data_IF_949533735471
#
_entry.id   IF_949533735471
#
_cell.length_a   1.000
_cell.length_b   1.000
_cell.length_c   1.000
_cell.angle_alpha   90.00
_cell.angle_beta   90.00
_cell.angle_gamma   90.00
#
_symmetry.space_group_name_H-M   'P 1'
#
loop_
_entity.id
_entity.type
_entity.pdbx_description
1 polymer ?
#
# COMPACT_ATOMS: atom_id res chain seq x y z
N UNK A 1 18.44 -3.95 6.79
CA UNK A 1 18.06 -4.83 7.94
C UNK A 1 17.16 -4.43 8.74
N UNK A 2 16.39 -3.87 7.80
CA UNK A 2 14.87 -3.51 9.16
C UNK A 2 13.65 -4.20 8.21
N UNK A 3 13.97 -4.87 7.42
CA UNK A 3 12.97 -5.76 6.81
C UNK A 3 13.17 -6.87 7.36
N UNK A 4 11.43 -7.46 7.42
CA UNK A 4 11.17 -8.47 7.73
C UNK A 4 12.04 -9.94 7.15
N UNK A 5 12.42 -10.02 6.04
CA UNK A 5 13.49 -10.29 5.00
C UNK A 5 14.66 -11.14 5.51
N UNK A 6 15.09 -9.74 6.10
CA UNK A 6 16.36 -9.19 6.17
C UNK A 6 17.20 -9.19 7.83
N UNK A 7 15.96 -9.92 9.07
CA UNK A 7 16.26 -9.81 10.26
C UNK A 7 17.70 -10.81 10.68
N UNK A 8 18.51 -10.00 11.19
CA UNK A 8 19.71 -11.49 11.30
C UNK A 8 19.15 -12.56 12.34
N UNK A 9 19.75 -13.69 12.64
CA UNK A 9 19.51 -15.13 12.76
C UNK A 9 20.54 -15.20 13.55
N UNK A 10 20.86 -16.15 14.61
CA UNK A 10 21.96 -17.14 15.15
C UNK A 10 22.51 -18.22 13.61
N UNK A 11 23.44 -18.00 14.02
CA UNK A 11 24.15 -18.97 12.56
C UNK A 11 24.20 -20.70 13.05
N UNK A 12 24.70 -20.62 14.41
CA UNK A 12 24.53 -21.59 15.09
C UNK A 12 23.34 -22.75 15.08
N UNK A 13 22.69 -21.74 15.76
CA UNK A 13 20.69 -22.26 15.70
C UNK A 13 19.99 -22.22 14.61
N UNK A 14 20.26 -21.31 13.64
CA UNK A 14 20.09 -21.97 12.20
C UNK A 14 20.50 -23.20 11.60
N UNK A 15 21.95 -23.42 11.55
CA UNK A 15 22.62 -24.87 11.24
C UNK A 15 21.85 -25.84 12.04
N UNK A 16 21.58 -25.60 13.42
CA UNK A 16 21.09 -26.62 13.93
C UNK A 16 19.88 -27.42 13.70
N UNK A 17 18.61 -26.17 13.42
CA UNK A 17 17.21 -26.39 13.00
C UNK A 17 17.28 -27.45 11.58
N UNK A 18 18.14 -27.52 10.84
CA UNK A 18 18.68 -28.36 9.34
C UNK A 18 17.41 -28.23 8.37
N UNK A 19 16.99 -27.14 8.53
CA UNK A 19 16.46 -26.19 7.27
C UNK A 19 14.83 -26.09 8.14
N UNK A 20 14.67 -25.83 8.95
CA UNK A 20 13.30 -25.87 9.82
C UNK A 20 12.88 -24.93 10.60
N UNK A 21 14.46 -23.90 10.26
CA UNK A 21 14.25 -22.93 11.14
C UNK A 21 12.92 -21.83 10.91
N UNK A 22 12.63 -21.02 11.82
CA UNK A 22 10.72 -20.40 11.49
C UNK A 22 9.56 -21.17 11.49
N UNK A 23 9.77 -22.27 11.41
CA UNK A 23 8.41 -23.45 10.99
C UNK A 23 7.89 -23.90 12.24
N UNK A 24 8.44 -24.02 13.15
CA UNK A 24 7.89 -24.23 14.81
C UNK A 24 8.66 -23.03 15.83
N UNK A 25 7.61 -22.97 16.93
CA UNK A 25 8.12 -22.33 18.09
C UNK A 25 9.86 -22.62 18.75
N UNK A 26 10.13 -24.21 18.50
CA UNK A 26 11.00 -24.98 19.29
C UNK A 26 12.54 -24.62 17.74
N UNK A 27 11.78 -24.30 16.58
CA UNK A 27 12.91 -23.93 15.60
C UNK A 27 12.97 -22.04 15.03
N UNK A 28 12.38 -21.46 16.15
CA UNK A 28 12.18 -19.94 15.98
C UNK A 28 13.12 -19.35 17.30
N UNK A 29 14.19 -18.62 17.01
CA UNK A 29 14.75 -17.87 17.86
C UNK A 29 14.53 -16.70 18.03
N UNK A 30 14.04 -15.82 18.95
CA UNK A 30 13.93 -14.45 19.55
C UNK A 30 14.79 -14.17 20.17
N UNK A 31 15.52 -12.45 19.40
CA UNK A 31 16.49 -11.57 19.61
C UNK A 31 15.60 -10.02 20.84
N UNK A 32 14.46 -10.56 20.24
CA UNK A 32 13.45 -9.21 21.33
C UNK A 32 12.94 -9.25 22.77
N UNK A 33 12.09 -9.03 23.35
CA UNK A 33 11.77 -8.93 24.87
C UNK A 33 10.68 -10.25 24.89
N UNK A 34 10.30 -10.56 23.74
CA UNK A 34 9.07 -12.07 23.17
C UNK A 34 9.98 -12.64 23.14
N UNK A 35 9.87 -13.88 23.23
CA UNK A 35 9.93 -15.34 22.72
C UNK A 35 8.87 -15.68 22.53
N UNK A 36 8.91 -16.75 21.20
CA UNK A 36 7.82 -17.40 20.54
C UNK A 36 7.70 -18.71 21.53
N UNK A 37 6.61 -18.47 22.75
CA UNK A 37 6.25 -19.66 23.44
C UNK A 37 5.51 -21.27 22.77
N UNK A 38 4.56 -20.49 21.58
CA UNK A 38 3.42 -21.64 20.81
C UNK A 38 3.21 -21.11 20.02
N UNK A 39 3.13 -22.29 18.77
CA UNK A 39 2.70 -21.32 17.78
C UNK A 39 1.48 -22.65 17.62
N UNK A 40 0.50 -22.24 17.25
CA UNK A 40 -0.88 -23.20 16.91
C UNK A 40 -1.73 -22.87 15.77
N UNK A 41 -2.85 -23.49 15.22
CA UNK A 41 -3.56 -22.96 13.69
C UNK A 41 -4.39 -21.62 15.01
N UNK A 42 -4.31 -21.62 15.94
CA UNK A 42 -4.96 -20.64 17.06
C UNK A 42 -4.53 -19.25 16.99
N UNK A 43 -3.42 -19.27 16.05
CA UNK A 43 -2.46 -18.02 16.63
C UNK A 43 -0.71 -18.44 17.22
N UNK A 44 -0.55 -17.46 17.55
CA UNK A 44 0.80 -17.64 17.87
C UNK A 44 1.37 -16.97 19.27
N UNK A 45 1.63 -17.44 20.09
CA UNK A 45 1.84 -17.22 21.82
C UNK A 45 2.74 -16.68 21.86
N UNK A 46 3.24 -15.24 22.63
CA UNK A 46 4.71 -15.09 23.08
C UNK A 46 4.67 -15.10 24.15
N UNK A 47 5.99 -15.29 24.96
CA UNK A 47 6.21 -14.56 26.23
C UNK A 47 7.27 -14.33 26.63
N UNK A 48 7.43 -13.35 27.61
CA UNK A 48 8.73 -12.73 28.25
C UNK A 48 8.73 -13.01 29.87
N UNK A 49 10.32 -13.16 30.76
CA UNK A 49 10.22 -12.78 31.67
C UNK A 49 9.48 -11.79 32.01
N UNK A 50 8.52 -11.94 33.52
CA UNK A 50 7.39 -11.29 34.42
C UNK A 50 8.49 -9.93 34.08
N UNK A 51 8.11 -9.05 34.36
CA UNK A 51 8.66 -6.98 34.44
C UNK A 51 7.74 -6.36 35.58
N UNK A 52 7.08 -6.60 36.51
CA UNK A 52 6.85 -5.44 37.15
C UNK A 52 5.13 -5.52 36.64
N UNK A 53 4.48 -4.40 36.15
CA UNK A 53 3.29 -3.82 35.89
C UNK A 53 3.02 -3.98 34.19
N UNK A 54 4.27 -4.76 33.10
CA UNK A 54 4.16 -5.05 31.85
C UNK A 54 3.53 -6.07 31.81
N UNK A 55 3.03 -6.05 30.04
CA UNK A 55 2.36 -7.39 29.64
C UNK A 55 4.13 -8.56 29.63
N UNK A 56 3.47 -9.57 30.14
CA UNK A 56 4.43 -10.49 30.40
C UNK A 56 3.91 -11.90 29.08
N UNK A 57 2.91 -11.99 28.34
CA UNK A 57 2.18 -12.72 27.48
C UNK A 57 1.58 -12.02 26.17
N UNK A 58 1.34 -12.61 25.04
CA UNK A 58 1.11 -12.07 23.69
C UNK A 58 0.04 -13.02 23.16
N UNK A 59 -0.74 -13.14 22.66
CA UNK A 59 -1.49 -13.90 21.95
C UNK A 59 -1.78 -13.05 20.59
N UNK A 60 -1.29 -13.22 19.55
CA UNK A 60 -1.69 -13.02 18.04
C UNK A 60 -2.35 -14.09 17.50
N UNK A 61 -3.57 -13.53 17.14
CA UNK A 61 -4.84 -13.96 16.55
C UNK A 61 -4.78 -13.85 15.21
N UNK A 62 -5.17 -14.35 14.13
CA UNK A 62 -5.60 -13.92 12.25
C UNK A 62 -7.25 -13.82 12.89
N UNK A 63 -8.25 -13.38 12.57
CA UNK A 63 -9.05 -13.10 12.86
C UNK A 63 -10.31 -13.87 11.49
N UNK A 64 -9.74 -15.15 11.50
CA UNK A 64 -10.44 -16.28 10.89
C UNK A 64 -12.03 -16.88 11.43
N UNK A 65 -11.73 -16.81 12.55
CA UNK A 65 -12.49 -17.86 13.93
C UNK A 65 -14.04 -16.53 13.63
N UNK A 66 -13.65 -15.52 13.65
CA UNK A 66 -14.54 -14.42 13.71
C UNK A 66 -14.84 -13.46 12.86
N UNK A 67 -14.60 -13.82 11.76
CA UNK A 67 -14.92 -12.98 10.54
C UNK A 67 -16.39 -12.18 10.29
N UNK A 68 -17.28 -12.50 11.11
CA UNK A 68 -18.25 -11.77 11.32
C UNK A 68 -18.20 -10.84 11.91
N UNK A 69 -17.02 -10.69 13.09
CA UNK A 69 -16.88 -9.36 14.13
C UNK A 69 -16.18 -8.49 13.60
N UNK A 70 -16.71 -7.32 13.49
CA UNK A 70 -15.89 -5.83 13.56
C UNK A 70 -14.68 -5.80 14.60
N UNK A 71 -14.00 -5.00 14.36
CA UNK A 71 -12.16 -4.40 15.03
C UNK A 71 -13.17 -3.95 16.44
N UNK A 72 -14.24 -3.27 16.54
CA UNK A 72 -14.76 -2.65 17.38
C UNK A 72 -15.59 -3.70 18.31
N UNK A 73 -16.16 -4.79 17.71
CA UNK A 73 -17.06 -6.08 18.37
C UNK A 73 -15.98 -6.67 19.56
N UNK A 74 -14.91 -6.88 18.47
CA UNK A 74 -13.69 -8.14 18.70
C UNK A 74 -13.10 -7.22 20.33
N UNK A 75 -12.85 -5.93 20.54
CA UNK A 75 -12.32 -5.15 21.33
C UNK A 75 -14.02 -5.13 22.56
N UNK A 76 -14.70 -5.17 21.97
CA UNK A 76 -15.60 -4.72 23.47
C UNK A 76 -16.02 -6.33 24.26
N UNK A 77 -16.38 -6.99 23.49
CA UNK A 77 -16.27 -8.48 23.70
C UNK A 77 -15.17 -8.99 24.45
N UNK A 78 -14.10 -8.59 24.87
CA UNK A 78 -12.51 -8.53 25.30
C UNK A 78 -11.90 -10.19 24.75
N UNK A 79 -12.50 -10.28 23.53
CA UNK A 79 -11.73 -10.28 22.87
C UNK A 79 -10.19 -10.63 22.31
N UNK A 80 -9.95 -9.45 21.81
CA UNK A 80 -8.58 -8.59 21.80
C UNK A 80 -8.25 -7.58 22.17
N UNK A 81 -7.42 -7.30 22.60
CA UNK A 81 -6.63 -5.49 23.49
C UNK A 81 -6.54 -4.96 22.19
N UNK A 82 -6.31 -4.78 20.88
CA UNK A 82 -5.74 -4.43 19.88
C UNK A 82 -5.97 -4.76 18.24
N UNK A 83 -6.88 -4.24 18.05
CA UNK A 83 -7.56 -4.83 16.33
C UNK A 83 -7.11 -2.98 15.34
N UNK A 84 -6.59 -3.98 14.06
CA UNK A 84 -6.61 -3.01 12.81
C UNK A 84 -8.59 -2.58 12.91
N UNK A 85 -8.50 -1.50 12.46
CA UNK A 85 -10.13 -1.59 11.97
C UNK A 85 -9.73 -0.68 10.30
N UNK A 86 -10.43 -0.97 9.08
CA UNK A 86 -10.35 -0.48 7.93
C UNK A 86 -12.23 -0.46 7.81
N UNK A 87 -12.93 -0.53 8.68
CA UNK A 87 -14.89 -0.18 8.44
C UNK A 87 -14.91 1.26 8.47
N UNK A 88 -14.08 2.03 9.38
CA UNK A 88 -14.43 3.46 9.47
C UNK A 88 -15.38 3.86 10.16
N UNK A 89 -15.72 2.62 11.49
CA UNK A 89 -17.31 3.16 11.88
C UNK A 89 -16.96 3.57 13.23
N UNK A 90 -17.93 4.52 13.70
CA UNK A 90 -18.10 5.25 15.14
C UNK A 90 -17.69 4.55 16.40
N UNK A 91 -16.82 4.80 16.95
CA UNK A 91 -16.29 4.43 18.19
C UNK A 91 -15.51 5.64 18.99
N UNK A 92 -15.92 5.33 20.28
CA UNK A 92 -15.50 5.66 21.94
C UNK A 92 -13.94 4.97 22.16
N UNK A 93 -13.69 4.26 21.21
CA UNK A 93 -12.06 3.46 21.66
C UNK A 93 -10.97 4.38 21.18
N UNK A 94 -9.82 4.45 22.09
CA UNK A 94 -8.78 4.64 21.42
C UNK A 94 -8.37 4.41 20.62
N UNK A 95 -7.94 5.24 19.62
CA UNK A 95 -7.47 4.91 17.90
C UNK A 95 -6.19 5.29 17.92
N UNK A 96 -5.42 5.02 16.85
CA UNK A 96 -4.00 5.34 16.62
C UNK A 96 -4.94 5.47 14.64
N UNK A 97 -4.84 6.69 13.94
CA UNK A 97 -5.14 6.32 12.79
C UNK A 97 -4.00 6.61 11.71
N UNK A 98 -3.42 6.26 10.62
CA UNK A 98 -2.70 6.22 9.33
C UNK A 98 -3.05 5.57 8.28
N UNK A 99 -2.37 5.92 7.38
CA UNK A 99 -2.34 5.58 5.80
C UNK A 99 -1.60 4.72 5.29
N UNK A 100 -0.84 4.01 5.07
CA UNK A 100 0.00 3.22 4.09
C UNK A 100 -0.20 2.35 2.70
N UNK A 101 -1.36 2.95 2.49
CA UNK A 101 -1.86 2.41 0.63
C UNK A 101 -2.55 3.79 -0.03
N UNK A 102 -2.04 3.44 -1.04
CA UNK A 102 -2.55 4.54 -1.62
C UNK A 102 -3.25 3.53 -3.15
N UNK A 103 -4.45 3.88 -3.18
CA UNK A 103 -5.11 3.57 -4.24
C UNK A 103 -5.49 4.74 -5.87
N UNK A 104 -4.60 3.92 -6.49
CA UNK A 104 -4.37 4.21 -7.68
C UNK A 104 -4.80 3.69 -9.30
N UNK A 105 -5.26 4.32 -10.10
CA UNK A 105 -5.03 3.77 -11.25
C UNK A 105 -3.87 3.39 -11.97
N UNK A 106 -3.37 2.50 -12.60
CA UNK A 106 -1.95 1.73 -13.19
C UNK A 106 -2.70 1.76 -14.61
N UNK A 107 -1.66 1.83 -15.42
CA UNK A 107 -1.73 2.21 -16.85
C UNK A 107 -1.14 0.84 -17.27
N UNK A 108 -1.08 -0.55 -18.05
CA UNK A 108 0.08 -1.16 -18.65
C UNK A 108 0.88 -0.80 -19.99
N UNK A 109 1.96 -0.06 -19.61
CA UNK A 109 2.82 0.94 -20.28
C UNK A 109 2.70 -0.73 -22.10
N UNK A 110 2.80 -1.71 -21.81
CA UNK A 110 2.90 -3.08 -22.89
C UNK A 110 1.80 -2.83 -23.89
N UNK A 111 1.04 -1.94 -23.09
CA UNK A 111 -0.19 -2.14 -24.44
C UNK A 111 -0.55 -0.76 -24.97
N UNK A 112 -1.84 -0.54 -25.47
CA UNK A 112 -1.76 1.23 -26.37
C UNK A 112 -1.63 1.90 -25.22
N UNK A 113 -1.29 1.98 -23.93
CA UNK A 113 -0.87 2.63 -22.54
C UNK A 113 0.56 3.57 -22.94
N UNK A 114 1.23 2.47 -23.99
CA UNK A 114 3.25 2.81 -24.29
C UNK A 114 2.57 4.50 -24.23
N UNK A 115 1.43 4.88 -25.27
CA UNK A 115 1.34 6.61 -25.23
C UNK A 115 1.30 7.21 -24.23
N UNK A 116 2.40 7.91 -23.74
CA UNK A 116 2.53 9.34 -22.31
C UNK A 116 0.83 10.03 -22.89
N UNK A 117 1.16 10.59 -23.88
CA UNK A 117 -0.51 11.75 -23.99
C UNK A 117 -2.10 10.82 -23.70
N UNK A 118 -2.03 9.51 -24.23
CA UNK A 118 -3.17 8.83 -24.26
C UNK A 118 -3.38 8.82 -22.32
N UNK A 119 -2.44 8.34 -21.72
CA UNK A 119 -2.64 8.10 -20.45
C UNK A 119 -2.66 9.17 -19.63
N UNK A 120 -1.79 10.63 -19.97
CA UNK A 120 -2.13 11.80 -19.45
C UNK A 120 -3.50 12.49 -19.55
N UNK A 121 -4.05 11.75 -21.18
CA UNK A 121 -5.27 12.88 -21.43
C UNK A 121 -6.72 11.58 -20.12
N UNK A 122 -6.30 10.61 -20.21
CA UNK A 122 -7.20 9.38 -19.50
C UNK A 122 -6.78 10.10 -18.10
N UNK A 123 -5.51 10.03 -17.70
CA UNK A 123 -5.58 10.35 -15.91
C UNK A 123 -6.28 11.58 -15.71
N UNK A 124 -6.16 12.70 -16.61
CA UNK A 124 -6.57 14.12 -16.25
C UNK A 124 -7.87 14.35 -16.13
N UNK A 125 -9.17 13.12 -16.77
CA UNK A 125 -10.29 13.41 -16.37
C UNK A 125 -10.43 12.46 -15.61
N UNK A 126 -9.76 11.43 -15.14
CA UNK A 126 -9.78 10.40 -13.73
C UNK A 126 -9.95 11.60 -12.65
N UNK A 127 -8.77 12.39 -12.54
CA UNK A 127 -8.47 13.03 -11.12
C UNK A 127 -9.95 14.03 -11.38
N UNK A 128 -10.25 14.67 -12.35
CA UNK A 128 -11.07 15.77 -12.14
C UNK A 128 -12.54 14.86 -11.81
N UNK A 129 -12.77 13.31 -12.14
CA UNK A 129 -14.23 13.10 -11.73
C UNK A 129 -14.09 11.86 -10.87
N UNK A 130 -12.63 12.08 -10.10
CA UNK A 130 -12.93 10.92 -8.83
C UNK A 130 -13.35 11.42 -7.28
N UNK A 131 -14.48 11.00 -7.36
CA UNK A 131 -14.97 11.44 -6.13
C UNK A 131 -14.58 10.48 -4.85
N UNK A 132 -14.34 11.31 -3.99
CA UNK A 132 -13.87 10.59 -2.50
C UNK A 132 -15.02 9.67 -2.09
N UNK A 133 -15.34 8.29 -2.13
CA UNK A 133 -16.18 7.38 -1.44
C UNK A 133 -16.98 8.43 0.20
N UNK A 134 -18.32 7.80 -0.01
CA UNK A 134 -18.67 8.31 1.35
C UNK A 134 -18.61 7.87 2.86
N UNK A 135 -17.94 7.14 2.91
CA UNK A 135 -16.87 6.54 3.95
C UNK A 135 -16.05 6.99 4.29
N UNK A 136 -15.65 7.00 5.86
CA UNK A 136 -14.73 7.24 6.44
C UNK A 136 -12.98 6.37 5.67
N UNK A 137 -13.33 5.23 5.50
CA UNK A 137 -12.37 4.47 4.54
C UNK A 137 -11.10 5.20 3.77
N UNK A 138 -11.94 5.98 3.02
CA UNK A 138 -11.13 6.74 2.23
C UNK A 138 -11.08 8.25 1.83
N UNK A 139 -9.76 8.90 1.77
CA UNK A 139 -9.68 10.47 1.69
C UNK A 139 -9.40 10.68 0.01
N UNK A 140 -8.83 11.81 -0.28
CA UNK A 140 -8.49 12.28 -1.81
C UNK A 140 -6.91 11.84 -1.53
N UNK A 141 -6.52 11.86 -2.86
CA UNK A 141 -4.77 11.35 -2.86
C UNK A 141 -4.31 12.30 -4.18
N UNK A 142 -3.51 13.09 -4.00
CA UNK A 142 -2.83 13.89 -4.92
C UNK A 142 -1.58 12.71 -5.11
N UNK A 143 -0.45 11.97 -4.28
CA UNK A 143 0.76 11.78 -4.04
C UNK A 143 0.33 10.35 -3.94
N UNK A 144 1.28 9.48 -4.51
CA UNK A 144 1.55 8.07 -4.20
C UNK A 144 2.10 7.67 -2.86
N UNK A 145 3.29 8.56 -2.63
CA UNK A 145 3.47 8.15 -1.23
C UNK A 145 3.33 8.63 -0.25
N UNK A 146 2.69 7.78 1.04
CA UNK A 146 2.11 8.60 2.06
C UNK A 146 2.48 9.59 2.91
N UNK A 147 1.94 10.55 3.81
CA UNK A 147 2.65 11.94 3.81
C UNK A 147 3.46 11.20 5.16
N UNK A 148 3.39 10.18 6.39
CA UNK A 148 3.94 10.03 7.31
C UNK A 148 5.12 9.20 7.03
N UNK A 149 5.69 9.09 6.27
CA UNK A 149 6.79 8.04 5.81
C UNK A 149 7.91 8.87 5.94
N UNK A 150 9.13 8.42 6.57
CA UNK A 150 10.49 9.48 6.92
C UNK A 150 11.16 8.59 5.86
N UNK A 151 12.17 9.63 5.46
CA UNK A 151 13.84 9.05 4.50
C UNK A 151 14.78 9.85 5.42
N UNK A 152 15.70 8.91 5.63
CA UNK A 152 17.15 9.23 7.33
C UNK A 152 16.48 10.16 8.19
N UNK A 153 15.65 10.08 8.73
CA UNK A 153 15.08 10.42 10.06
C UNK A 153 13.99 11.65 9.46
N UNK A 154 14.04 12.32 8.21
CA UNK A 154 13.31 13.39 7.81
C UNK A 154 11.84 13.05 7.47
N UNK A 155 11.12 13.92 7.34
CA UNK A 155 9.56 13.86 6.92
C UNK A 155 9.74 13.45 4.91
N UNK A 156 9.22 12.85 4.54
CA UNK A 156 9.57 12.64 2.93
C UNK A 156 8.53 13.95 2.48
N UNK A 157 7.54 14.02 2.88
CA UNK A 157 6.54 14.40 2.41
C UNK A 157 6.84 16.26 2.58
N UNK A 158 7.08 16.68 3.29
CA UNK A 158 7.56 18.02 4.37
C UNK A 158 8.69 18.33 3.09
N UNK A 159 9.60 17.38 3.14
CA UNK A 159 10.81 17.70 2.17
C UNK A 159 11.27 17.87 0.86
N UNK A 160 10.04 16.93 0.42
CA UNK A 160 9.77 17.16 -1.11
C UNK A 160 8.73 18.18 -1.78
N UNK A 161 7.79 18.38 -0.83
CA UNK A 161 6.50 19.47 -1.25
C UNK A 161 5.76 18.49 -1.94
N UNK A 162 4.70 19.71 -2.88
CA UNK A 162 4.38 18.91 -3.87
C UNK A 162 4.57 18.50 -5.07
N UNK A 163 4.30 16.97 -5.53
CA UNK A 163 4.63 16.14 -6.37
C UNK A 163 3.02 16.19 -7.27
N UNK A 164 2.05 16.76 -7.28
CA UNK A 164 0.93 16.65 -8.38
C UNK A 164 1.56 17.36 -9.72
N UNK A 165 1.05 16.24 -10.79
CA UNK A 165 1.91 16.84 -12.59
C UNK A 165 0.67 18.20 -12.55
N UNK A 166 1.59 19.02 -13.52
CA UNK A 166 0.56 20.18 -14.25
C UNK A 166 -0.99 19.83 -14.94
N UNK A 167 -1.41 20.76 -14.79
CA UNK A 167 -2.70 20.69 -15.47
C UNK A 167 -2.45 20.26 -17.10
N UNK A 168 -3.07 19.46 -17.86
CA UNK A 168 -2.78 19.20 -19.38
C UNK A 168 -3.96 19.81 -20.05
N UNK A 169 -4.07 20.14 -21.03
CA UNK A 169 -5.40 20.07 -22.28
C UNK A 169 -5.32 18.62 -22.91
N UNK A 170 -6.46 18.18 -22.09
CA UNK A 170 -7.09 16.67 -21.83
C UNK A 170 -7.46 16.33 -23.60
N UNK A 171 -8.12 17.53 -23.75
CA UNK A 171 -8.87 16.85 -25.63
C UNK A 171 -7.40 17.23 -26.51
N UNK A 172 -6.40 17.78 -26.31
CA UNK A 172 -5.67 18.31 -26.79
C UNK A 172 -4.39 16.57 -27.57
N UNK A 173 -4.46 16.42 -25.93
CA UNK A 173 -3.22 14.84 -25.48
C UNK A 173 -4.35 13.98 -26.01
N UNK A 174 -5.69 13.80 -25.84
CA UNK A 174 -6.35 12.68 -26.60
C UNK A 174 -5.83 12.82 -28.28
N UNK A 175 -6.48 14.02 -28.55
CA UNK A 175 -6.65 14.35 -30.38
C UNK A 175 -4.71 13.44 -30.62
N UNK A 176 -4.16 13.71 -30.25
CA UNK A 176 -2.91 13.76 -30.05
C UNK A 176 -2.44 12.50 -30.51
N UNK A 177 -2.86 11.44 -29.50
CA UNK A 177 -2.66 10.06 -29.38
C UNK A 177 -3.24 9.67 -30.14
N UNK A 178 -4.40 9.42 -30.55
CA UNK A 178 -5.24 9.30 -31.46
C UNK A 178 -5.09 8.93 -32.82
N UNK A 179 -3.87 9.72 -33.52
CA UNK A 179 -3.50 9.97 -35.17
C UNK A 179 -3.22 8.71 -35.13
N UNK A 180 -2.05 8.12 -33.83
CA UNK A 180 -1.75 6.53 -34.67
C UNK A 180 -2.47 5.64 -34.08
N UNK A 181 -3.57 5.52 -33.95
CA UNK A 181 -4.25 4.51 -33.03
C UNK A 181 -5.77 4.26 -33.55
N UNK A 182 -6.19 2.91 -34.36
CA UNK A 182 -7.24 2.31 -34.60
C UNK A 182 -8.50 2.07 -33.42
N UNK A 183 -9.84 2.34 -34.11
CA UNK A 183 -10.67 2.35 -33.06
C UNK A 183 -11.03 0.84 -32.27
N UNK A 184 -10.76 -0.16 -32.98
CA UNK A 184 -10.42 -1.69 -32.58
C UNK A 184 -9.69 -1.70 -31.76
N UNK A 185 -8.58 -0.85 -31.16
CA UNK A 185 -7.24 -0.94 -30.10
C UNK A 185 -8.02 -0.56 -28.71
N UNK A 186 -9.17 0.05 -28.98
CA UNK A 186 -9.45 0.41 -27.63
C UNK A 186 -10.86 -0.85 -26.70
N UNK A 187 -11.22 -1.60 -28.13
CA UNK A 187 -12.34 -2.28 -27.71
C UNK A 187 -11.90 -3.19 -27.04
N UNK A 188 -10.60 -3.71 -26.26
CA UNK A 188 -10.02 -4.49 -25.45
C UNK A 188 -9.48 -4.14 -24.26
N UNK A 189 -9.62 -2.65 -23.97
CA UNK A 189 -9.14 -1.75 -22.55
C UNK A 189 -10.79 -2.35 -21.77
N UNK A 190 -10.06 -2.91 -20.38
CA UNK A 190 -11.15 -3.11 -19.21
C UNK A 190 -10.25 -2.49 -18.21
N UNK A 191 -11.04 -1.97 -17.17
CA UNK A 191 -10.84 -0.81 -15.93
C UNK A 191 -10.75 -2.44 -15.01
N UNK A 192 -10.10 -3.07 -13.96
CA UNK A 192 -9.81 -3.92 -13.38
C UNK A 192 -9.93 -3.67 -12.02
N UNK A 193 -10.51 -4.23 -11.06
CA UNK A 193 -10.47 -4.13 -9.62
C UNK A 193 -10.69 -4.88 -8.49
N UNK A 194 -10.36 -5.40 -7.78
CA UNK A 194 -10.19 -6.49 -6.64
C UNK A 194 -12.27 -6.44 -6.11
N UNK A 195 -12.73 -7.16 -5.64
CA UNK A 195 -13.72 -7.15 -5.40
C UNK A 195 -14.10 -6.91 -4.38
N UNK A 196 -15.52 -6.31 -4.04
CA UNK A 196 -15.44 -6.03 -2.41
C UNK A 196 -14.12 -4.86 -1.97
N UNK A 197 -13.51 -4.10 -3.05
CA UNK A 197 -12.69 -2.72 -2.47
C UNK A 197 -13.31 -1.72 -2.16
N UNK A 198 -14.53 -1.29 -2.39
CA UNK A 198 -15.42 -0.16 -1.56
C UNK A 198 -15.09 0.89 -2.95
N UNK A 199 -14.66 0.49 -4.06
CA UNK A 199 -14.27 1.50 -5.31
C UNK A 199 -15.10 1.53 -6.36
N UNK A 200 -16.25 0.42 -6.31
CA UNK A 200 -16.81 0.36 -7.51
C UNK A 200 -17.23 1.57 -7.81
N UNK A 201 -18.31 2.17 -7.27
CA UNK A 201 -18.89 3.62 -7.48
C UNK A 201 -18.01 4.57 -8.29
N UNK A 202 -16.93 4.73 -7.57
CA UNK A 202 -15.60 5.61 -7.98
C UNK A 202 -15.42 5.19 -10.16
N UNK A 203 -15.41 4.06 -9.72
CA UNK A 203 -14.68 3.23 -10.95
C UNK A 203 -15.62 3.56 -12.05
N UNK A 204 -17.31 3.31 -11.50
CA UNK A 204 -18.59 3.81 -12.63
C UNK A 204 -18.18 5.15 -12.87
N UNK A 205 -18.06 6.00 -12.02
CA UNK A 205 -17.62 7.61 -12.35
C UNK A 205 -16.87 7.77 -13.05
N UNK A 206 -15.83 7.54 -13.22
CA UNK A 206 -14.38 7.87 -13.50
C UNK A 206 -14.93 7.44 -14.72
N UNK A 207 -15.57 6.11 -15.41
CA UNK A 207 -15.61 5.08 -16.29
C UNK A 207 -16.75 6.28 -17.48
N UNK A 208 -17.91 7.18 -16.81
CA UNK A 208 -18.83 7.78 -17.30
C UNK A 208 -17.78 9.23 -17.59
N UNK A 209 -17.26 9.36 -16.58
CA UNK A 209 -16.32 11.02 -17.22
C UNK A 209 -15.64 10.79 -18.37
N UNK A 210 -14.87 9.53 -18.23
CA UNK A 210 -14.38 9.46 -19.94
C UNK A 210 -15.06 9.09 -21.01
N UNK A 211 -16.23 8.76 -20.97
CA UNK A 211 -17.07 8.49 -22.16
C UNK A 211 -17.79 9.95 -22.56
N UNK A 212 -18.42 10.91 -20.81
CA UNK A 212 -18.64 11.99 -21.69
C UNK A 212 -17.49 12.90 -22.40
N UNK A 213 -16.49 13.05 -21.52
CA UNK A 213 -14.88 13.62 -22.37
C UNK A 213 -14.87 13.29 -23.59
N UNK A 214 -14.12 11.93 -23.44
CA UNK A 214 -13.35 11.30 -24.98
C UNK A 214 -14.05 10.57 -25.49
N UNK A 215 -15.39 10.26 -25.65
CA UNK A 215 -16.29 9.25 -25.90
C UNK A 215 -15.49 7.67 -26.17
N UNK A 216 -14.94 7.36 -25.14
CA UNK A 216 -14.36 6.28 -24.52
C UNK A 216 -15.15 5.75 -23.11
N UNK A 217 -15.51 4.35 -23.20
CA UNK A 217 -16.29 3.76 -21.95
C UNK A 217 -15.56 1.92 -22.15
N UNK A 218 -15.17 1.95 -20.95
CA UNK A 218 -14.33 0.87 -20.91
C UNK A 218 -15.05 -0.59 -20.16
N UNK A 219 -15.28 -1.82 -20.38
CA UNK A 219 -15.97 -2.86 -19.71
C UNK A 219 -14.64 -2.50 -18.08
N UNK A 220 -15.96 -2.33 -17.00
CA UNK A 220 -15.25 -2.61 -15.46
C UNK A 220 -15.47 -4.35 -15.23
N UNK A 221 -14.42 -4.88 -14.60
CA UNK A 221 -14.10 -6.16 -14.79
C UNK A 221 -13.58 -6.29 -12.89
N UNK A 222 -14.71 -7.13 -11.42
CA UNK A 222 -14.44 -6.95 -10.42
C UNK A 222 -13.93 -8.38 -10.60
N UNK A 223 -12.66 -8.93 -10.04
CA UNK A 223 -12.04 -10.22 -9.62
C UNK A 223 -11.74 -10.53 -8.44
N UNK A 224 -11.98 -11.41 -7.90
CA UNK A 224 -11.67 -11.91 -6.48
C UNK A 224 -9.77 -11.39 -6.14
N UNK A 225 -9.49 -11.63 -5.11
CA UNK A 225 -8.06 -10.44 -5.27
C UNK A 225 -6.85 -11.91 -4.98
N UNK A 226 -7.63 -13.29 -5.07
CA UNK A 226 -6.07 -14.12 -5.49
C UNK A 226 -6.17 -13.64 -7.45
N UNK A 227 -7.18 -13.97 -7.81
CA UNK A 227 -6.85 -13.58 -9.69
C UNK A 227 -6.36 -12.18 -9.81
N UNK A 228 -6.84 -10.94 -8.65
CA UNK A 228 -6.80 -9.68 -9.36
C UNK A 228 -5.16 -9.61 -8.59
N UNK A 229 -4.21 -10.16 -7.91
CA UNK A 229 -3.27 -10.19 -7.64
C UNK A 229 -1.73 -10.58 -8.55
N UNK A 230 -2.47 -11.87 -9.11
CA UNK A 230 -1.89 -12.41 -9.87
C UNK A 230 -1.80 -12.11 -11.27
N UNK A 231 -2.95 -11.52 -11.77
CA UNK A 231 -3.26 -10.77 -12.73
C UNK A 231 -2.36 -9.39 -13.14
N UNK A 232 -2.02 -8.71 -11.94
CA UNK A 232 -1.54 -7.54 -11.72
C UNK A 232 0.12 -7.67 -12.22
N UNK A 233 0.38 -9.06 -11.33
CA UNK A 233 1.53 -9.40 -11.47
C UNK A 233 2.11 -10.22 -12.99
N UNK A 234 1.31 -11.00 -13.10
CA UNK A 234 1.70 -11.42 -14.69
C UNK A 234 1.26 -9.72 -15.69
N UNK A 235 1.68 -8.75 -15.47
CA UNK A 235 0.49 -7.68 -16.11
C UNK A 235 -0.28 -8.02 -17.10
N UNK A 236 -1.48 -8.97 -16.67
CA UNK A 236 -2.37 -9.28 -17.41
C UNK A 236 -3.74 -8.06 -17.22
N UNK A 237 -3.21 -6.98 -17.76
CA UNK A 237 -4.61 -5.97 -17.30
C UNK A 237 -4.20 -4.77 -18.45
N UNK A 238 -5.27 -3.79 -18.64
CA UNK A 238 -4.73 -2.90 -19.06
C UNK A 238 -5.15 -1.58 -18.35
N UNK A 239 -6.05 -1.52 -17.74
CA UNK A 239 -6.31 -0.03 -16.58
C UNK A 239 -6.93 -0.86 -15.29
N UNK A 240 -5.93 -0.74 -14.46
CA UNK A 240 -6.16 -1.44 -13.07
C UNK A 240 -6.11 -0.33 -12.06
N UNK A 241 -7.45 -0.77 -11.08
CA UNK A 241 -7.46 0.60 -10.05
C UNK A 241 -7.14 -0.43 -8.61
N UNK A 242 -5.58 -0.07 -7.85
CA UNK A 242 -5.28 -1.16 -7.66
C UNK A 242 -4.20 -0.58 -6.22
N UNK A 243 -4.58 -1.38 -5.43
CA UNK A 243 -4.17 -0.21 -4.19
C UNK A 243 -1.93 -0.56 -4.55
N UNK A 244 -1.80 0.27 -3.97
CA UNK A 244 0.05 0.73 -4.03
C UNK A 244 0.07 0.70 -2.73
N UNK A 245 1.01 0.06 -1.55
CA UNK A 245 1.16 -0.11 -0.56
C UNK A 245 2.86 0.50 -0.53
N UNK A 246 2.87 0.88 0.88
CA UNK A 246 4.56 1.51 1.62
C UNK A 246 3.98 0.45 2.20
N UNK A 247 3.76 -0.64 3.07
CA UNK A 247 4.24 -0.88 4.50
C UNK A 247 5.45 -1.52 4.59
N UNK A 248 5.84 -1.50 3.61
CA UNK A 248 8.03 -1.73 3.75
C UNK A 248 8.14 -0.46 4.69
N UNK A 249 7.86 0.17 4.70
CA UNK A 249 8.26 2.02 5.47
C UNK A 249 9.44 2.71 4.18
N UNK A 250 9.29 1.87 2.97
CA UNK A 250 10.27 2.41 1.99
C UNK A 250 10.25 2.95 1.15
N UNK A 251 10.25 4.40 0.99
CA UNK A 251 9.89 5.00 -0.56
C UNK A 251 10.78 4.37 -1.49
N UNK A 252 11.68 4.20 -1.40
CA UNK A 252 12.26 3.48 -2.09
C UNK A 252 11.87 2.32 -2.72
N UNK A 253 11.30 1.45 -2.12
CA UNK A 253 10.93 0.04 -2.50
C UNK A 253 9.50 0.49 -2.84
N UNK A 254 8.59 1.80 -2.70
CA UNK A 254 7.31 1.44 -3.25
C UNK A 254 7.84 2.07 -4.86
N UNK A 255 8.78 3.13 -5.01
CA UNK A 255 8.54 3.70 -5.96
C UNK A 255 9.73 2.58 -6.89
N UNK A 256 10.38 1.43 -6.27
CA UNK A 256 10.79 0.41 -7.29
C UNK A 256 10.20 -0.41 -8.05
N UNK A 257 8.86 -0.37 -7.34
CA UNK A 257 8.03 -1.33 -7.73
C UNK A 257 7.71 -1.52 -9.28
N UNK A 258 7.72 0.32 -9.80
CA UNK A 258 7.56 0.81 -11.17
C UNK A 258 8.67 0.38 -12.11
N UNK A 259 10.10 -0.28 -11.57
CA UNK A 259 11.17 -0.88 -12.27
C UNK A 259 10.81 -2.00 -12.77
N UNK A 260 11.37 -2.08 -14.13
CA UNK A 260 11.44 -3.62 -14.25
C UNK A 260 12.37 -4.83 -13.31
N UNK A 261 13.52 -4.14 -12.67
CA UNK A 261 14.24 -4.93 -11.48
C UNK A 261 13.46 -5.10 -10.51
N UNK A 262 12.12 -4.00 -9.56
CA UNK A 262 11.32 -4.01 -8.86
C UNK A 262 10.22 -5.11 -8.84
N UNK A 263 9.82 -5.97 -10.32
CA UNK A 263 8.55 -6.18 -10.33
C UNK A 263 7.94 -5.77 -11.45
N UNK A 264 8.48 -4.52 -12.28
CA UNK A 264 7.61 -4.01 -13.53
C UNK A 264 5.99 -4.27 -13.53
N UNK A 265 5.50 -3.63 -11.91
CA UNK A 265 4.13 -3.65 -12.08
C UNK A 265 2.98 -3.23 -13.57
N UNK A 266 3.57 -2.04 -13.95
CA UNK A 266 3.15 -1.36 -14.72
C UNK A 266 3.81 -1.63 -16.68
N UNK A 267 4.77 -2.35 -16.13
CA UNK A 267 5.82 -2.21 -17.59
C UNK A 267 6.35 -1.24 -18.20
N UNK A 268 6.49 -0.06 -16.88
CA UNK A 268 7.12 1.10 -17.60
C UNK A 268 8.52 0.92 -17.40
N UNK A 269 9.34 1.41 -18.37
CA UNK A 269 10.98 1.49 -18.93
C UNK A 269 10.64 3.05 -19.02
N UNK A 270 11.74 3.52 -18.45
CA UNK A 270 12.43 4.90 -18.39
C UNK A 270 13.74 4.94 -18.19
N UNK A 271 14.85 5.32 -18.69
CA UNK A 271 15.93 5.34 -18.01
C UNK A 271 16.94 6.36 -17.40
N UNK A 272 15.96 7.53 -17.34
CA UNK A 272 16.26 8.70 -16.47
C UNK A 272 15.23 8.18 -15.14
N UNK A 273 14.54 8.05 -14.96
CA UNK A 273 13.62 7.30 -13.93
C UNK A 273 15.12 6.09 -13.11
N UNK A 274 15.09 5.13 -13.69
CA UNK A 274 15.97 3.95 -13.51
C UNK A 274 17.42 5.02 -12.62
N UNK A 275 17.99 5.82 -13.46
CA UNK A 275 19.49 5.86 -13.07
C UNK A 275 19.05 7.59 -11.58
N UNK A 276 17.82 7.52 -11.71
CA UNK A 276 17.72 8.89 -10.65
C UNK A 276 17.39 8.05 -9.43
N UNK A 277 16.88 6.38 -9.44
CA UNK A 277 16.34 6.19 -8.46
C UNK A 277 17.37 5.35 -7.43
N UNK A 278 18.25 4.70 -8.96
CA UNK A 278 19.73 4.17 -8.51
C UNK A 278 20.44 5.33 -7.45
N UNK A 279 20.43 6.10 -8.15
CA UNK A 279 21.36 7.29 -7.49
C UNK A 279 21.48 7.61 -6.04
N UNK A 280 19.62 7.33 -5.67
CA UNK A 280 19.39 7.70 -4.03
C UNK A 280 19.67 6.72 -3.63
N UNK A 281 20.14 5.50 -4.01
CA UNK A 281 20.91 4.38 -3.00
C UNK A 281 22.21 4.79 -2.47
N UNK A 282 22.90 5.75 -3.32
CA UNK A 282 24.12 6.67 -2.50
C UNK A 282 24.16 7.72 -1.98
N UNK A 283 22.87 8.29 -2.35
CA UNK A 283 22.44 9.70 -1.42
C UNK A 283 22.38 9.47 -0.37
N UNK A 284 22.19 10.78 0.88
CA UNK A 284 21.90 10.69 2.18
C UNK A 284 21.06 12.00 2.25
N UNK A 285 20.17 11.61 3.19
CA UNK A 285 19.26 13.14 3.85
C UNK A 285 18.58 13.89 2.88
N UNK A 286 18.88 15.11 2.52
CA UNK A 286 17.79 15.75 1.62
C UNK A 286 18.05 15.61 0.42
N UNK A 287 19.19 15.29 -0.13
CA UNK A 287 19.52 14.92 -1.40
C UNK A 287 18.98 13.15 -1.84
N UNK A 288 19.12 12.66 -1.04
CA UNK A 288 18.15 11.21 -1.64
C UNK A 288 16.57 11.30 -1.22
N UNK A 289 16.02 12.54 -0.69
CA UNK A 289 14.80 12.68 -0.69
C UNK A 289 14.51 13.59 -1.63
N UNK A 290 15.20 14.62 -2.43
CA UNK A 290 15.04 15.07 -4.02
C UNK A 290 15.02 14.08 -4.71
N UNK A 291 15.87 13.31 -4.97
CA UNK A 291 16.42 12.43 -5.71
C UNK A 291 15.00 11.20 -6.00
N UNK A 292 14.37 10.78 -4.66
CA UNK A 292 13.34 10.09 -4.65
C UNK A 292 12.08 10.78 -4.99
N UNK A 293 11.85 11.73 -4.46
CA UNK A 293 10.76 12.99 -5.12
C UNK A 293 10.79 13.42 -6.31
N UNK A 294 11.71 13.16 -7.11
CA UNK A 294 12.28 13.77 -8.91
C UNK A 294 11.47 12.37 -9.45
N UNK A 295 11.55 10.88 -8.90
CA UNK A 295 10.99 9.92 -9.26
C UNK A 295 9.66 9.91 -8.78
N UNK A 296 9.30 10.38 -7.92
CA UNK A 296 7.99 10.45 -7.32
C UNK A 296 7.24 11.41 -8.68
N UNK A 297 7.45 12.86 -8.82
CA UNK A 297 6.80 13.32 -9.70
C UNK A 297 7.37 13.10 -11.43
N UNK A 298 8.14 12.31 -11.49
CA UNK A 298 8.32 11.53 -12.80
C UNK A 298 7.31 10.32 -13.65
N UNK A 299 6.79 9.52 -12.42
CA UNK A 299 5.93 8.88 -12.34
C UNK A 299 4.67 9.17 -13.00
N UNK A 300 3.84 10.40 -11.88
CA UNK A 300 2.95 11.36 -12.11
C UNK A 300 2.66 11.88 -13.18
N UNK A 301 3.49 12.23 -13.34
CA UNK A 301 3.72 13.24 -14.91
C UNK A 301 3.68 12.28 -16.35
N UNK A 302 4.30 11.33 -16.18
CA UNK A 302 4.42 10.62 -17.53
C UNK A 302 2.73 9.54 -17.07
N UNK A 303 1.96 10.08 -16.09
CA UNK A 303 0.54 9.18 -15.55
C UNK A 303 0.76 7.38 -15.94
N UNK A 304 1.97 7.23 -15.27
CA UNK A 304 2.30 5.61 -15.09
C UNK A 304 1.15 4.90 -13.97
N UNK A 305 1.23 5.77 -13.09
CA UNK A 305 0.42 5.93 -11.94
C UNK A 305 -0.36 7.09 -11.37
N UNK A 306 -1.57 6.96 -11.11
CA UNK A 306 -2.55 7.95 -10.74
C UNK A 306 -2.99 8.06 -9.31
N UNK A 307 -2.64 8.55 -8.46
CA UNK A 307 -3.04 8.52 -7.12
C UNK A 307 -4.50 8.86 -7.21
N UNK A 308 -5.81 8.41 -6.36
CA UNK A 308 -6.88 9.16 -6.32
C UNK A 308 -7.32 8.77 -4.91
N UNK A 309 -7.37 7.68 -4.14
CA UNK A 309 -7.25 7.91 -3.00
C UNK A 309 -6.41 7.06 -2.29
N UNK A 310 -6.30 7.50 -0.85
CA UNK A 310 -5.49 7.68 0.22
C UNK A 310 -6.30 6.47 0.67
N UNK A 311 -6.27 5.27 1.47
CA UNK A 311 -6.84 4.27 2.40
C UNK A 311 -6.80 4.54 3.71
N UNK A 312 -7.80 4.56 4.58
CA UNK A 312 -7.70 5.29 6.07
C UNK A 312 -8.04 4.15 6.95
N UNK A 313 -6.78 4.02 7.92
CA UNK A 313 -7.13 2.75 8.50
C UNK A 313 -6.41 3.25 10.14
N UNK A 314 -7.02 2.47 11.09
CA UNK A 314 -6.64 2.94 12.55
C UNK A 314 -6.53 1.59 13.12
N UNK A 315 -5.44 1.95 14.17
CA UNK A 315 -5.75 0.57 15.21
C UNK A 315 -6.31 0.95 16.38
N UNK A 316 -7.20 0.44 16.44
CA UNK A 316 -7.88 0.28 17.74
C UNK A 316 -7.42 -0.21 18.74
N UNK A 317 -7.65 0.48 19.92
CA UNK A 317 -6.47 -0.14 21.87
C UNK A 317 -7.72 -0.16 22.27
N UNK A 318 -7.57 -1.06 23.08
CA UNK A 318 -8.96 -1.27 24.70
C UNK A 318 -8.69 -0.59 25.45
N UNK A 319 -9.77 -0.03 26.32
CA UNK A 319 -9.29 0.41 27.64
C UNK A 319 -7.79 -0.33 28.40
N UNK A 320 -7.69 0.54 29.15
CA UNK A 320 -6.75 -0.07 30.45
C UNK A 320 -5.05 -0.75 30.05
N UNK A 321 -4.96 -0.31 28.30
CA UNK A 321 -3.88 -0.74 27.08
C UNK A 321 -2.74 0.87 27.34
N UNK A 322 -1.82 0.84 27.58
CA UNK A 322 -1.28 1.40 27.69
C UNK A 322 0.49 1.57 27.62
N UNK A 323 1.20 2.77 26.74
CA UNK A 323 2.55 2.22 26.60
C UNK A 323 2.60 1.87 25.78
N UNK A 324 2.12 1.39 24.26
CA UNK A 324 2.24 0.96 23.45
C UNK A 324 2.91 2.14 21.94
N UNK A 325 3.64 0.92 21.33
CA UNK A 325 3.84 2.25 20.16
C UNK A 325 3.70 1.36 19.04
N UNK A 326 3.13 2.65 17.90
CA UNK A 326 2.62 1.20 16.86
C UNK A 326 3.74 2.23 15.63
N UNK A 327 3.96 1.84 14.76
CA UNK A 327 4.43 2.52 13.55
C UNK A 327 3.80 1.83 12.52
N UNK A 328 2.79 2.36 11.28
CA UNK A 328 2.85 1.57 10.34
C UNK A 328 3.57 1.44 9.25
N UNK A 329 4.73 2.06 9.62
CA UNK A 329 6.07 1.52 8.46
C UNK A 329 6.54 1.51 8.50
N UNK A 330 7.13 0.66 9.93
CA UNK A 330 8.16 -0.02 10.89
C UNK A 330 8.07 -1.34 11.51
N UNK A 331 8.59 -1.79 12.92
CA UNK A 331 7.87 -3.17 13.29
C UNK A 331 6.53 -2.62 14.03
N UNK A 332 5.66 -2.95 13.29
CA UNK A 332 4.35 -2.56 13.02
C UNK A 332 3.71 -1.74 15.15
N UNK A 333 4.62 -3.19 15.82
CA UNK A 333 3.60 -2.43 17.05
C UNK A 333 4.75 -3.13 17.77
N UNK A 334 5.63 -2.38 18.68
CA UNK A 334 6.26 -2.27 19.78
C UNK A 334 5.41 -2.29 21.18
N UNK A 335 5.65 -3.51 21.50
CA UNK A 335 5.05 -3.68 22.99
C UNK A 335 6.00 -4.03 24.34
N UNK A 336 7.53 -3.63 24.10
CA UNK A 336 8.60 -3.66 25.25
C UNK A 336 7.68 -2.97 26.15
N UNK A 337 7.33 -1.85 26.69
CA UNK A 337 6.57 -1.34 27.40
C UNK A 337 5.21 -0.92 27.84
N UNK A 338 4.46 -1.88 27.26
CA UNK A 338 2.78 -1.55 27.21
C UNK A 338 2.69 -2.31 28.52
N UNK A 339 2.22 -2.03 29.22
CA UNK A 339 1.42 -2.04 30.22
C UNK A 339 -0.57 -2.68 30.16
N UNK A 340 -1.21 -3.44 30.92
CA UNK A 340 -2.68 -3.54 30.50
C UNK A 340 -3.08 -4.07 32.06
N UNK A 341 -4.14 -2.70 32.49
CA UNK A 341 -4.82 -2.60 33.57
C UNK A 341 -6.33 -3.21 33.34
#
# INVERSE_FOLDING_TARGET
>A
LTLPGAMPCDEEFFNSTRGTYGLTAKTTLSSGPFYLYNWTSGGLFLRREPSGTRIDSLRLVQNTNNADLSAIELINSEKCSAAVDATGSTTSLSSISYSDTTWSLLFNCNTIFSSTELRQALAGVARDAAEVPSTELFAAADSLIPAGLNVDGMNYRDTVGDVSPAAVDVKALYLAARQGMANSDFNKITLMLPAGCGLNEAAETINGAWQKELSLFFSIEEVDEETFRKRLAEGDYTIALAPVSAESGSVYNTLAQFTPAGGGLTGYSNALYATQLEASTHANGSTRCRLLGDCERQLLSDCVVVPLFSQQKRLLIASGVKNLIFDPFGPVLDLTYATKE
#
